data_IF_841982166967
#
_entry.id   IF_841982166967
#
_cell.length_a   1.000
_cell.length_b   1.000
_cell.length_c   1.000
_cell.angle_alpha   90.00
_cell.angle_beta   90.00
_cell.angle_gamma   90.00
#
_symmetry.space_group_name_H-M   'P 1'
#
loop_
_entity.id
_entity.type
_entity.pdbx_description
1 polymer ?
#
# COMPACT_ATOMS: atom_id res chain seq x y z
N UNK A 1 80.05 -18.87 -56.73
CA UNK A 1 80.47 -20.13 -57.13
C UNK A 1 79.41 -21.12 -56.85
N UNK A 2 78.71 -21.60 -57.99
CA UNK A 2 78.16 -23.11 -58.12
C UNK A 2 78.46 -24.13 -57.16
N UNK A 3 78.25 -25.23 -57.49
CA UNK A 3 76.81 -25.44 -57.99
C UNK A 3 76.08 -27.16 -56.94
N UNK A 4 75.16 -27.57 -56.30
CA UNK A 4 74.21 -28.80 -56.37
C UNK A 4 75.37 -30.29 -55.99
N UNK A 5 74.45 -31.14 -56.06
CA UNK A 5 72.83 -31.23 -56.13
C UNK A 5 72.33 -32.96 -54.74
N UNK A 6 71.03 -32.62 -55.13
CA UNK A 6 69.84 -33.74 -55.06
C UNK A 6 70.68 -35.02 -54.43
N UNK A 7 69.32 -35.14 -53.32
CA UNK A 7 68.63 -36.85 -53.63
C UNK A 7 67.51 -37.03 -53.08
N UNK A 8 66.17 -37.76 -53.82
CA UNK A 8 65.27 -38.20 -53.43
C UNK A 8 65.02 -39.30 -52.31
N UNK A 9 64.36 -39.54 -51.53
CA UNK A 9 63.82 -40.69 -51.02
C UNK A 9 62.42 -40.86 -50.46
N UNK A 10 61.24 -40.95 -51.27
CA UNK A 10 60.39 -41.49 -50.72
C UNK A 10 59.95 -42.61 -50.05
N UNK A 11 59.51 -42.22 -48.78
CA UNK A 11 58.45 -43.97 -48.29
C UNK A 11 56.90 -42.72 -47.57
N UNK A 12 56.09 -43.75 -47.67
CA UNK A 12 54.62 -43.39 -47.53
C UNK A 12 54.54 -44.06 -46.16
N UNK A 13 53.47 -43.62 -45.37
CA UNK A 13 52.97 -43.91 -44.22
C UNK A 13 52.02 -43.55 -43.05
N UNK A 14 50.82 -43.58 -43.91
CA UNK A 14 49.62 -44.10 -42.54
C UNK A 14 48.97 -42.15 -42.37
N UNK A 15 47.81 -41.72 -42.81
CA UNK A 15 46.95 -41.22 -42.34
C UNK A 15 46.81 -41.76 -41.07
N UNK A 16 46.35 -41.02 -39.83
CA UNK A 16 45.17 -41.03 -39.14
C UNK A 16 45.11 -39.58 -38.84
N UNK A 17 43.81 -39.49 -39.36
CA UNK A 17 42.90 -38.23 -39.09
C UNK A 17 42.17 -38.10 -37.74
N UNK A 18 42.82 -37.21 -36.75
CA UNK A 18 41.60 -37.00 -35.56
C UNK A 18 41.15 -35.76 -35.80
N UNK A 19 39.82 -36.26 -35.73
CA UNK A 19 38.89 -35.05 -36.01
C UNK A 19 38.78 -34.52 -34.13
N UNK A 20 39.51 -33.19 -33.75
CA UNK A 20 39.55 -32.73 -32.94
C UNK A 20 38.02 -31.94 -33.17
N UNK A 21 37.02 -32.47 -32.46
CA UNK A 21 35.41 -31.78 -31.94
C UNK A 21 35.75 -30.83 -31.30
N UNK A 22 36.46 -29.17 -31.44
CA UNK A 22 36.39 -28.14 -30.74
C UNK A 22 34.87 -27.76 -30.33
N UNK A 23 34.60 -28.19 -28.88
CA UNK A 23 33.36 -27.61 -28.12
C UNK A 23 33.61 -26.17 -27.99
N UNK A 24 32.95 -25.14 -28.57
CA UNK A 24 33.01 -23.90 -28.86
C UNK A 24 32.11 -23.65 -27.32
N UNK A 25 32.45 -23.18 -26.30
CA UNK A 25 31.55 -22.67 -25.37
C UNK A 25 30.91 -21.60 -25.64
N UNK A 26 29.60 -21.97 -25.66
CA UNK A 26 28.26 -20.79 -25.92
C UNK A 26 28.65 -20.15 -24.57
N UNK A 27 28.72 -18.99 -24.39
CA UNK A 27 29.24 -18.00 -23.50
C UNK A 27 27.47 -17.49 -23.64
N UNK A 28 26.66 -18.14 -22.69
CA UNK A 28 25.32 -17.47 -22.30
C UNK A 28 25.78 -16.25 -21.79
N UNK A 29 26.15 -14.95 -22.64
CA UNK A 29 25.80 -13.95 -21.69
C UNK A 29 24.68 -13.57 -21.17
N UNK A 30 24.42 -13.82 -20.21
CA UNK A 30 23.24 -13.72 -19.10
C UNK A 30 23.79 -11.88 -19.01
N UNK A 31 22.85 -10.83 -20.00
CA UNK A 31 22.55 -9.61 -19.99
C UNK A 31 21.80 -9.17 -18.72
N UNK A 32 22.73 -9.21 -17.53
CA UNK A 32 22.17 -8.24 -16.56
C UNK A 32 21.44 -7.21 -16.95
N UNK A 33 20.07 -7.30 -17.64
CA UNK A 33 19.19 -5.74 -18.05
C UNK A 33 18.97 -5.00 -16.45
N UNK A 34 19.86 -4.14 -16.41
CA UNK A 34 19.34 -3.63 -15.31
C UNK A 34 18.13 -2.84 -15.13
N UNK A 35 18.03 -3.32 -13.59
CA UNK A 35 16.43 -2.95 -12.84
C UNK A 35 15.82 -1.87 -13.45
N UNK A 36 14.73 -1.58 -13.50
CA UNK A 36 14.10 -0.61 -14.45
C UNK A 36 13.45 -0.10 -13.45
N UNK A 37 13.57 1.80 -12.82
CA UNK A 37 13.51 2.59 -11.76
C UNK A 37 11.93 2.78 -11.62
N UNK A 38 11.93 2.67 -10.56
CA UNK A 38 10.30 2.60 -10.33
C UNK A 38 9.78 3.63 -9.28
N UNK A 39 8.68 5.03 -9.21
CA UNK A 39 8.74 5.96 -8.91
C UNK A 39 7.60 5.27 -7.85
N UNK A 40 7.07 5.36 -6.35
CA UNK A 40 6.00 5.39 -5.66
C UNK A 40 5.59 5.82 -4.88
N UNK A 41 4.48 6.99 -4.78
CA UNK A 41 4.25 7.91 -3.76
C UNK A 41 3.36 7.04 -2.76
N UNK A 42 4.07 7.51 -1.49
CA UNK A 42 2.75 7.18 -0.36
C UNK A 42 1.75 8.03 0.00
N UNK A 43 0.77 7.31 0.94
CA UNK A 43 -0.42 8.19 1.10
C UNK A 43 -0.31 9.45 2.13
N UNK A 44 0.71 8.54 2.95
CA UNK A 44 1.30 9.58 4.17
C UNK A 44 2.37 9.34 4.21
N UNK A 45 3.15 9.77 5.56
CA UNK A 45 4.51 9.86 6.18
C UNK A 45 4.68 8.02 6.53
N UNK A 46 6.05 7.85 6.31
CA UNK A 46 6.01 5.90 6.22
C UNK A 46 5.56 5.76 7.88
N UNK A 47 5.21 5.16 8.17
CA UNK A 47 4.36 4.64 9.35
C UNK A 47 4.05 3.00 9.26
N UNK A 48 4.20 2.28 10.60
CA UNK A 48 3.96 0.73 10.42
C UNK A 48 3.21 0.31 9.31
N UNK A 49 2.09 0.70 8.54
CA UNK A 49 0.66 0.26 7.95
C UNK A 49 1.81 0.14 6.51
N UNK A 50 2.60 0.91 6.17
CA UNK A 50 3.37 0.93 5.10
C UNK A 50 4.28 0.17 4.77
N UNK A 51 5.03 -0.49 5.82
CA UNK A 51 6.13 -1.22 6.53
C UNK A 51 6.51 -2.40 5.21
N UNK A 52 5.00 -2.83 4.82
CA UNK A 52 5.82 -4.27 3.85
C UNK A 52 5.88 -3.90 2.48
N UNK A 53 6.23 -2.77 2.10
CA UNK A 53 6.40 -2.05 0.96
C UNK A 53 8.04 -1.84 1.10
N UNK A 54 8.47 -1.08 2.12
CA UNK A 54 10.00 -1.52 2.89
C UNK A 54 10.65 -2.94 2.46
N UNK A 55 10.05 -3.20 3.46
CA UNK A 55 9.91 -4.95 3.38
C UNK A 55 10.25 -5.86 1.97
N UNK A 56 9.21 -5.72 0.85
CA UNK A 56 9.05 -5.81 -0.37
C UNK A 56 10.53 -5.13 -1.11
N UNK A 57 10.83 -4.45 -0.70
CA UNK A 57 12.27 -3.81 -1.33
C UNK A 57 13.41 -4.77 -1.00
N UNK A 58 13.35 -4.18 0.36
CA UNK A 58 14.66 -4.99 1.18
C UNK A 58 14.94 -6.50 0.76
N UNK A 59 13.71 -7.27 1.15
CA UNK A 59 13.36 -8.89 0.49
C UNK A 59 13.81 -9.47 -0.78
N UNK A 60 14.34 -7.91 -1.81
CA UNK A 60 14.31 -8.21 -2.92
C UNK A 60 13.20 -8.60 -3.81
N UNK A 61 11.60 -8.78 -3.37
CA UNK A 61 10.71 -9.06 -4.61
C UNK A 61 10.52 -8.26 -5.17
N UNK A 62 10.43 -7.09 -5.90
CA UNK A 62 10.71 -6.15 -6.61
C UNK A 62 11.99 -6.51 -7.99
N UNK A 63 13.07 -6.52 -6.96
CA UNK A 63 14.60 -6.63 -7.64
C UNK A 63 14.22 -8.09 -8.69
N UNK A 64 14.10 -9.18 -7.83
CA UNK A 64 14.03 -10.37 -8.41
C UNK A 64 12.60 -10.30 -9.36
N UNK A 65 11.84 -9.66 -10.25
CA UNK A 65 11.42 -9.03 -11.44
C UNK A 65 11.48 -7.57 -11.97
N UNK A 66 13.05 -7.21 -11.52
CA UNK A 66 13.54 -6.31 -12.41
C UNK A 66 13.01 -5.01 -12.17
N UNK A 67 12.95 -4.26 -11.16
CA UNK A 67 11.76 -3.23 -10.84
C UNK A 67 13.18 -2.53 -9.41
N UNK A 68 13.57 -1.52 -9.75
CA UNK A 68 13.91 -1.10 -8.55
C UNK A 68 12.67 0.37 -8.07
N UNK A 69 12.76 -0.10 -7.16
CA UNK A 69 10.99 0.84 -6.60
C UNK A 69 11.97 1.89 -5.50
N UNK A 70 11.54 2.90 -5.80
CA UNK A 70 11.84 4.23 -4.85
C UNK A 70 10.89 4.39 -4.24
N UNK A 71 10.97 5.18 -2.71
CA UNK A 71 9.73 4.88 -2.12
C UNK A 71 10.02 6.20 -1.62
N UNK A 72 8.85 6.79 -2.28
CA UNK A 72 8.85 8.52 -1.51
C UNK A 72 7.59 8.58 -0.80
N UNK A 73 7.58 9.91 0.71
CA UNK A 73 6.18 9.98 1.79
C UNK A 73 5.83 10.62 0.72
N UNK A 74 3.92 10.51 1.37
CA UNK A 74 3.19 11.49 0.88
C UNK A 74 2.82 12.61 2.07
N UNK A 75 1.16 13.41 1.39
CA UNK A 75 0.64 14.63 2.11
C UNK A 75 -0.41 14.36 2.19
N UNK A 76 -1.07 12.92 1.86
CA UNK A 76 -2.51 12.82 1.99
C UNK A 76 -2.67 12.25 0.71
N UNK A 77 -3.97 11.12 1.09
CA UNK A 77 -4.00 10.35 -0.03
C UNK A 77 -4.74 11.11 -1.90
N UNK A 78 -5.15 11.84 -1.26
CA UNK A 78 -5.96 13.26 -2.26
C UNK A 78 -4.52 13.92 -3.10
N UNK A 79 -3.31 14.24 -2.64
CA UNK A 79 -2.48 14.41 -3.32
C UNK A 79 -1.72 13.52 -3.58
N UNK A 80 -1.64 12.48 -3.04
CA UNK A 80 -0.88 10.89 -3.65
C UNK A 80 -1.39 10.50 -5.35
N UNK A 81 -3.19 10.52 -4.70
CA UNK A 81 -4.10 10.34 -6.63
C UNK A 81 -3.26 11.55 -7.34
N UNK A 82 -3.80 12.98 -6.71
CA UNK A 82 -3.53 13.89 -8.21
C UNK A 82 -1.81 13.52 -8.58
N UNK A 83 -0.94 13.18 -7.92
CA UNK A 83 0.40 13.02 -8.49
C UNK A 83 0.62 11.99 -9.23
N UNK A 84 -0.09 11.04 -8.95
CA UNK A 84 0.06 9.54 -9.44
C UNK A 84 -0.58 10.28 -11.09
N UNK A 85 -2.24 11.13 -10.99
CA UNK A 85 -2.92 11.20 -12.22
C UNK A 85 -2.22 12.44 -12.77
N UNK A 86 -1.47 12.69 -12.73
CA UNK A 86 -0.69 14.13 -12.99
C UNK A 86 1.06 13.04 -13.89
N UNK A 87 0.90 11.92 -13.65
CA UNK A 87 2.20 11.05 -13.77
C UNK A 87 3.78 11.70 -13.30
N UNK A 88 3.56 11.81 -12.40
CA UNK A 88 4.54 12.35 -11.24
C UNK A 88 5.10 11.10 -10.80
N UNK A 89 4.78 9.77 -10.16
CA UNK A 89 4.65 8.87 -9.79
C UNK A 89 3.95 7.84 -11.29
N UNK A 90 4.86 6.42 -11.28
CA UNK A 90 4.31 5.49 -12.10
C UNK A 90 3.16 4.95 -11.21
N UNK A 91 3.62 4.66 -9.59
CA UNK A 91 2.31 4.08 -9.06
C UNK A 91 2.36 4.55 -7.36
N UNK A 92 1.24 5.00 -6.98
CA UNK A 92 0.84 5.43 -5.61
C UNK A 92 0.01 4.53 -4.52
N UNK A 93 0.46 4.92 -3.56
CA UNK A 93 -0.91 4.05 -2.56
C UNK A 93 -1.77 5.32 -2.23
N UNK A 94 -3.06 5.22 -2.18
CA UNK A 94 -4.29 5.81 -1.84
C UNK A 94 -5.49 5.76 -1.64
N UNK A 95 -6.10 6.52 -0.19
CA UNK A 95 -7.76 5.62 -0.24
C UNK A 95 -8.18 6.06 -1.57
N UNK A 96 -9.25 4.74 -2.00
CA UNK A 96 -9.92 4.51 -2.93
C UNK A 96 -11.12 5.43 -3.37
N UNK A 97 -11.38 6.40 -2.17
CA UNK A 97 -12.73 7.89 -2.46
C UNK A 97 -11.23 8.78 -3.08
N UNK A 98 -10.46 8.72 -2.48
CA UNK A 98 -9.55 9.63 -2.92
C UNK A 98 -9.05 10.02 -4.79
N UNK A 99 -9.09 8.41 -5.03
CA UNK A 99 -8.64 8.01 -6.46
C UNK A 99 -10.26 8.12 -7.20
N UNK A 100 -10.61 7.82 -6.56
CA UNK A 100 -12.04 7.97 -7.31
C UNK A 100 -12.35 9.57 -8.11
N UNK A 101 -12.32 10.47 -6.84
CA UNK A 101 -12.72 12.11 -6.95
C UNK A 101 -11.41 11.82 -8.05
N UNK A 102 -10.64 11.87 -8.07
CA UNK A 102 -9.33 12.11 -8.73
C UNK A 102 -9.84 11.72 -10.59
N UNK A 103 -9.92 10.60 -10.33
CA UNK A 103 -10.52 10.69 -11.83
C UNK A 103 -11.79 10.66 -11.96
N UNK A 104 -12.87 11.10 -11.63
CA UNK A 104 -13.95 11.66 -11.69
C UNK A 104 -13.41 13.23 -12.05
N UNK A 105 -12.46 13.73 -11.63
CA UNK A 105 -11.67 15.12 -12.32
C UNK A 105 -11.46 14.75 -13.53
N UNK A 106 -10.72 14.45 -14.05
CA UNK A 106 -10.23 13.89 -15.64
C UNK A 106 -9.05 13.59 -15.57
N UNK A 107 -8.83 13.05 -14.42
CA UNK A 107 -7.27 12.28 -14.31
C UNK A 107 -7.13 10.62 -14.04
N UNK A 108 -7.55 9.94 -15.24
CA UNK A 108 -8.06 8.38 -14.87
C UNK A 108 -6.77 7.92 -14.50
N UNK A 109 -7.31 7.49 -12.96
CA UNK A 109 -6.65 6.22 -12.92
C UNK A 109 -7.53 5.04 -12.19
N UNK A 110 -6.75 3.73 -12.09
CA UNK A 110 -7.04 2.47 -11.77
C UNK A 110 -6.34 2.00 -10.39
N UNK A 111 -7.25 1.32 -9.92
CA UNK A 111 -7.01 0.71 -8.65
C UNK A 111 -6.33 -0.90 -9.26
N UNK A 112 -5.23 -1.17 -8.88
CA UNK A 112 -4.06 -2.27 -9.31
C UNK A 112 -4.16 -3.40 -8.37
N UNK A 113 -4.41 -2.97 -6.87
CA UNK A 113 -4.26 -4.29 -5.57
C UNK A 113 -4.92 -3.43 -4.63
N UNK A 114 -5.84 -4.11 -4.23
CA UNK A 114 -6.31 -3.25 -2.87
C UNK A 114 -5.77 -4.12 -1.58
N UNK A 115 -5.28 -3.18 -1.04
CA UNK A 115 -4.38 -3.24 0.12
C UNK A 115 -5.34 -3.48 1.90
N UNK A 116 -6.22 -2.71 1.96
CA UNK A 116 -6.71 -2.61 3.62
C UNK A 116 -8.64 -2.28 2.39
N UNK A 117 -8.96 -3.79 3.30
CA UNK A 117 -10.09 -4.81 2.82
C UNK A 117 -11.38 -4.06 3.65
N UNK A 118 -11.20 -3.28 4.75
CA UNK A 118 -11.73 -2.60 5.58
C UNK A 118 -11.37 -0.78 5.43
N UNK A 119 -12.40 -0.56 5.90
CA UNK A 119 -11.79 1.35 5.84
C UNK A 119 -11.44 1.23 7.55
N UNK A 120 -10.19 1.99 7.57
CA UNK A 120 -9.61 2.19 9.54
C UNK A 120 -9.90 3.67 9.50
N UNK A 121 -10.78 4.22 8.70
CA UNK A 121 -11.38 5.52 8.94
C UNK A 121 -11.98 5.41 10.33
N UNK A 122 -11.86 6.19 11.14
CA UNK A 122 -12.43 6.22 12.74
C UNK A 122 -12.62 7.71 12.90
N UNK A 123 -13.58 8.13 13.75
CA UNK A 123 -13.44 9.76 14.89
C UNK A 123 -12.44 8.79 16.08
N UNK A 124 -11.78 9.51 16.73
CA UNK A 124 -10.99 9.17 17.69
C UNK A 124 -10.93 9.98 19.05
N UNK A 125 -11.50 9.88 20.03
CA UNK A 125 -11.22 10.63 21.38
C UNK A 125 -10.84 9.98 22.55
N UNK A 126 -10.69 11.08 23.44
CA UNK A 126 -10.11 10.16 24.73
C UNK A 126 -11.19 9.96 25.70
N UNK A 127 -11.19 8.96 26.40
CA UNK A 127 -12.00 8.00 27.59
C UNK A 127 -12.19 9.21 28.02
N UNK A 128 -13.66 9.24 28.77
CA UNK A 128 -15.14 10.36 29.06
C UNK A 128 -14.89 11.77 28.24
N UNK A 129 -14.01 11.93 27.04
CA UNK A 129 -14.50 13.47 26.18
C UNK A 129 -16.21 13.18 26.28
N UNK A 130 -17.31 12.75 26.60
CA UNK A 130 -18.65 12.49 25.92
C UNK A 130 -19.26 12.45 24.59
N UNK A 131 -18.00 11.76 23.96
CA UNK A 131 -18.72 11.48 22.53
C UNK A 131 -18.52 9.82 22.39
N UNK A 132 -19.68 9.30 22.28
CA UNK A 132 -19.64 7.69 22.29
C UNK A 132 -20.52 7.63 21.43
N UNK A 133 -21.22 8.62 20.33
CA UNK A 133 -22.03 8.27 19.21
C UNK A 133 -21.86 9.31 18.34
N UNK A 134 -22.07 9.27 17.07
CA UNK A 134 -21.76 10.05 16.09
C UNK A 134 -22.39 11.56 16.22
N UNK A 135 -23.89 11.66 16.76
CA UNK A 135 -24.50 12.83 17.53
C UNK A 135 -23.82 13.91 18.08
N UNK A 136 -22.96 13.30 19.03
CA UNK A 136 -22.36 13.89 20.40
C UNK A 136 -20.83 14.33 19.97
N UNK A 137 -20.83 14.52 18.56
CA UNK A 137 -19.68 15.41 17.82
C UNK A 137 -20.49 17.08 17.51
N UNK A 138 -21.30 17.26 17.45
CA UNK A 138 -21.99 18.63 17.67
C UNK A 138 -21.57 19.37 18.88
N UNK A 139 -21.34 20.61 18.18
CA UNK A 139 -20.66 21.50 19.71
C UNK A 139 -19.29 21.18 20.04
N UNK A 140 -18.54 20.50 19.80
CA UNK A 140 -17.13 19.84 19.83
C UNK A 140 -16.54 20.16 18.76
N UNK A 141 -14.74 20.03 19.25
CA UNK A 141 -13.51 20.70 18.06
C UNK A 141 -13.27 19.10 17.28
N UNK A 142 -13.63 19.10 16.22
CA UNK A 142 -13.28 18.31 15.11
C UNK A 142 -11.48 18.65 14.96
N UNK A 143 -10.70 17.67 15.13
CA UNK A 143 -9.27 17.76 14.71
C UNK A 143 -9.14 17.45 13.26
N UNK A 144 -8.65 17.02 12.46
CA UNK A 144 -7.70 16.42 11.36
C UNK A 144 -7.40 16.94 10.35
N UNK A 145 -6.02 16.24 9.47
CA UNK A 145 -5.63 17.17 8.10
C UNK A 145 -6.43 16.67 6.93
N UNK A 146 -6.50 18.52 6.49
CA UNK A 146 -7.22 18.86 5.03
C UNK A 146 -7.23 17.79 4.03
N UNK A 147 -6.07 17.64 3.68
CA UNK A 147 -5.97 15.83 2.62
C UNK A 147 -5.79 15.37 2.97
N UNK A 148 -6.56 14.43 4.25
CA UNK A 148 -6.48 13.42 4.98
C UNK A 148 -7.37 12.59 4.84
N UNK A 149 -7.65 11.54 4.38
CA UNK A 149 -8.91 10.23 3.82
C UNK A 149 -10.01 10.56 4.90
N UNK A 150 -10.42 10.44 6.51
CA UNK A 150 -11.43 10.72 6.93
C UNK A 150 -11.79 12.04 6.92
N UNK A 151 -11.09 13.20 6.64
CA UNK A 151 -11.59 14.35 6.13
C UNK A 151 -12.32 14.23 4.98
N UNK A 152 -11.95 13.77 4.07
CA UNK A 152 -12.53 13.95 2.34
C UNK A 152 -13.87 12.90 2.74
N UNK A 153 -13.74 12.10 3.82
CA UNK A 153 -15.30 11.28 4.11
C UNK A 153 -16.05 11.47 4.72
N UNK A 154 -15.35 12.80 5.93
CA UNK A 154 -16.40 13.33 7.11
C UNK A 154 -17.82 13.86 6.48
N UNK A 155 -17.71 14.75 4.82
CA UNK A 155 -18.87 14.93 4.56
C UNK A 155 -20.25 13.77 4.58
N UNK A 156 -19.53 12.50 4.69
CA UNK A 156 -20.39 11.28 3.91
C UNK A 156 -20.93 10.56 5.13
N UNK A 157 -20.09 11.02 6.09
CA UNK A 157 -20.53 10.57 7.67
C UNK A 157 -20.90 11.44 8.85
N UNK A 158 -21.28 12.92 8.59
CA UNK A 158 -21.64 13.62 8.90
C UNK A 158 -23.35 13.10 8.55
N UNK A 159 -23.80 13.40 7.10
CA UNK A 159 -24.64 13.39 6.61
C UNK A 159 -25.18 11.92 6.77
N UNK A 160 -24.57 10.77 6.88
CA UNK A 160 -25.16 9.00 7.24
C UNK A 160 -25.53 9.26 8.53
N UNK A 161 -24.72 9.77 9.46
CA UNK A 161 -25.71 10.17 11.12
C UNK A 161 -26.16 10.95 11.17
N UNK A 162 -26.59 12.27 10.36
CA UNK A 162 -27.59 13.28 10.08
C UNK A 162 -27.14 14.09 11.60
N UNK A 163 -25.61 14.32 11.17
CA UNK A 163 -24.91 15.62 11.99
C UNK A 163 -25.03 16.63 11.63
N UNK A 164 -25.44 17.72 12.38
CA UNK A 164 -25.51 19.33 11.56
C UNK A 164 -24.24 19.75 11.41
N UNK A 165 -23.63 19.84 10.58
CA UNK A 165 -21.88 20.37 10.47
C UNK A 165 -21.72 21.53 10.63
N UNK A 166 -22.77 22.58 10.82
CA UNK A 166 -22.58 24.19 11.67
C UNK A 166 -22.28 23.93 12.91
N UNK A 167 -22.68 23.54 13.59
CA UNK A 167 -22.51 22.55 14.94
C UNK A 167 -21.04 22.32 15.34
N UNK A 168 -20.23 21.40 14.50
CA UNK A 168 -18.74 20.82 14.60
C UNK A 168 -18.08 22.14 14.31
N UNK A 169 -16.88 22.42 14.98
CA UNK A 169 -16.22 23.27 14.79
C UNK A 169 -14.93 22.54 14.12
N UNK A 170 -14.61 22.47 12.84
CA UNK A 170 -13.17 21.59 12.18
C UNK A 170 -11.98 22.79 12.71
N UNK A 171 -11.26 21.78 13.03
CA UNK A 171 -9.58 22.45 13.65
C UNK A 171 -8.96 21.75 12.33
N UNK A 172 -8.58 22.37 11.81
CA UNK A 172 -7.10 21.55 10.66
C UNK A 172 -6.03 21.78 11.24
N UNK A 173 -5.60 20.73 11.40
CA UNK A 173 -4.32 19.89 11.89
C UNK A 173 -3.09 19.72 10.69
N UNK A 174 -1.53 19.85 11.08
CA UNK A 174 -0.63 19.47 10.47
C UNK A 174 -0.64 17.99 10.44
N UNK A 175 -0.16 17.53 9.03
CA UNK A 175 0.36 15.59 9.33
C UNK A 175 1.09 15.40 10.68
N UNK A 176 0.90 14.40 11.30
CA UNK A 176 1.27 13.88 12.42
C UNK A 176 0.71 14.73 13.55
N UNK A 177 0.42 15.72 13.66
CA UNK A 177 0.14 16.40 15.04
C UNK A 177 -1.45 16.00 15.48
N UNK A 178 -2.11 14.69 15.09
CA UNK A 178 -3.62 14.80 15.79
C UNK A 178 -3.31 14.17 17.13
N UNK A 179 -2.57 13.27 17.21
CA UNK A 179 -2.52 12.78 18.38
C UNK A 179 -1.82 13.62 19.65
N UNK A 180 -1.32 14.44 19.38
CA UNK A 180 -0.67 15.78 20.21
C UNK A 180 -1.80 16.64 20.58
N UNK A 181 -2.12 16.90 19.92
CA UNK A 181 -3.79 18.00 19.19
C UNK A 181 -4.74 17.53 20.17
N UNK A 182 -4.91 16.18 20.48
CA UNK A 182 -5.96 15.66 21.04
C UNK A 182 -5.03 15.48 22.91
N UNK A 183 -4.14 15.10 22.87
CA UNK A 183 -3.46 14.57 24.47
C UNK A 183 -3.60 16.63 24.81
N UNK A 184 -3.23 17.16 24.46
CA UNK A 184 -3.32 18.70 24.86
C UNK A 184 -4.48 19.08 25.13
N UNK A 185 -5.83 18.33 24.75
CA UNK A 185 -6.87 18.95 24.59
C UNK A 185 -7.34 19.87 23.75
N UNK A 186 -6.68 20.36 22.81
CA UNK A 186 -6.62 21.55 21.83
C UNK A 186 -8.07 21.26 20.88
N UNK A 187 -8.46 19.94 20.35
CA UNK A 187 -9.22 19.30 20.05
C UNK A 187 -10.18 17.96 20.08
N UNK A 188 -11.33 17.73 20.55
CA UNK A 188 -12.28 17.04 22.04
C UNK A 188 -12.12 15.59 21.03
N UNK A 189 -12.04 15.56 19.54
CA UNK A 189 -11.71 14.21 18.99
C UNK A 189 -11.11 15.01 17.79
N UNK A 190 -10.65 13.52 16.93
CA UNK A 190 -9.93 13.59 15.64
C UNK A 190 -10.48 12.79 15.11
N UNK A 191 -11.01 13.25 13.65
CA UNK A 191 -11.06 12.03 12.31
C UNK A 191 -9.72 12.08 11.46
N UNK A 192 -9.80 10.51 11.50
CA UNK A 192 -8.18 9.87 11.51
C UNK A 192 -8.36 8.84 10.99
N UNK A 193 -7.54 7.58 10.94
CA UNK A 193 -7.11 6.24 10.92
C UNK A 193 -6.78 5.95 11.48
N UNK A 194 -7.15 4.40 12.03
CA UNK A 194 -6.44 3.54 13.32
C UNK A 194 -5.72 3.27 13.12
N UNK A 195 -4.60 2.72 12.46
CA UNK A 195 -3.40 2.49 12.23
C UNK A 195 -2.10 3.68 12.28
N UNK A 196 -2.93 4.45 12.36
CA UNK A 196 -1.75 5.84 12.11
C UNK A 196 -2.26 6.63 13.49
N UNK A 197 -2.85 6.41 14.38
CA UNK A 197 -3.20 7.04 15.43
C UNK A 197 -3.22 6.80 16.69
N UNK A 198 -4.05 5.26 16.79
CA UNK A 198 -4.10 4.51 18.28
C UNK A 198 -3.22 3.56 18.53
N UNK A 199 -1.92 3.72 18.20
CA UNK A 199 -0.83 2.72 18.43
C UNK A 199 0.05 4.03 19.36
N UNK A 200 -0.11 5.03 18.78
CA UNK A 200 0.39 6.21 19.99
C UNK A 200 -0.25 6.41 21.45
N UNK A 201 -1.73 5.91 21.28
CA UNK A 201 -2.16 6.17 22.15
C UNK A 201 -1.90 4.69 23.02
N UNK A 202 -1.85 4.16 22.64
CA UNK A 202 -1.59 2.07 23.67
C UNK A 202 0.02 2.74 23.80
N UNK A 203 0.96 2.95 23.28
CA UNK A 203 1.99 3.21 23.41
C UNK A 203 2.34 3.75 24.44
N UNK A 204 1.39 5.22 24.88
CA UNK A 204 1.36 5.79 26.02
C UNK A 204 0.28 5.40 27.12
N UNK A 205 -0.19 4.04 26.98
CA UNK A 205 -1.49 3.57 28.07
C UNK A 205 -2.30 5.20 28.52
N UNK A 206 -2.78 5.66 27.15
CA UNK A 206 -3.89 6.66 27.51
C UNK A 206 -5.30 6.01 26.78
N UNK A 207 -6.11 5.92 27.67
CA UNK A 207 -7.36 5.34 27.04
C UNK A 207 -7.83 6.64 26.52
N UNK A 208 -8.72 5.84 25.52
CA UNK A 208 -9.69 6.23 24.62
C UNK A 208 -10.64 5.60 23.99
N UNK A 209 -11.60 6.12 22.99
CA UNK A 209 -12.72 5.79 22.45
C UNK A 209 -12.82 5.74 21.06
N UNK A 210 -12.96 4.97 20.24
CA UNK A 210 -13.19 4.86 18.31
C UNK A 210 -14.84 4.67 17.85
N UNK A 211 -14.79 5.49 16.86
CA UNK A 211 -16.01 5.47 16.10
C UNK A 211 -15.67 4.82 14.80
N UNK A 212 -15.81 3.73 14.17
CA UNK A 212 -15.62 3.30 13.18
C UNK A 212 -16.67 3.92 11.87
N UNK A 213 -15.65 4.35 10.93
CA UNK A 213 -16.86 5.18 10.05
C UNK A 213 -17.80 4.08 9.23
N UNK A 214 -17.55 2.96 9.13
CA UNK A 214 -17.65 1.97 8.29
C UNK A 214 -19.11 0.82 9.32
N UNK A 215 -18.83 0.60 10.81
CA UNK A 215 -20.12 0.94 11.78
C UNK A 215 -20.83 1.94 11.48
N UNK A 216 -20.99 3.28 11.02
CA UNK A 216 -22.02 4.15 10.95
C UNK A 216 -22.08 4.56 9.53
N UNK A 217 -22.22 3.81 8.74
CA UNK A 217 -22.74 4.04 7.09
C UNK A 217 -21.92 4.32 6.19
N UNK A 218 -20.51 4.45 6.53
CA UNK A 218 -19.37 4.54 5.35
C UNK A 218 -18.91 3.19 5.54
N UNK A 219 -19.30 2.36 5.22
CA UNK A 219 -18.40 0.86 4.91
C UNK A 219 -18.08 0.90 3.56
N UNK A 220 -16.86 1.70 3.45
CA UNK A 220 -16.03 1.58 2.01
C UNK A 220 -14.71 0.62 2.01
N UNK A 221 -13.98 0.81 0.89
CA UNK A 221 -12.70 0.24 0.70
C UNK A 221 -11.90 1.52 1.31
N UNK A 222 -10.57 1.24 0.88
CA UNK A 222 -9.83 2.62 1.95
C UNK A 222 -8.72 2.07 1.08
N UNK A 223 -7.19 1.86 1.54
CA UNK A 223 -5.89 2.60 0.85
C UNK A 223 -6.00 1.02 -0.33
N UNK A 224 -5.83 1.14 -1.41
CA UNK A 224 -5.18 0.56 -2.92
C UNK A 224 -4.24 1.00 -3.50
N UNK A 225 -3.05 0.40 -4.10
CA UNK A 225 -2.29 0.50 -5.26
C UNK A 225 -3.18 1.32 -6.68
N UNK A 226 -2.20 2.28 -6.89
CA UNK A 226 -2.99 2.95 -8.21
C UNK A 226 -2.04 3.67 -9.06
N UNK A 227 -2.36 3.80 -10.42
CA UNK A 227 -1.68 3.72 -11.34
C UNK A 227 -2.60 4.98 -12.63
N UNK A 228 -1.92 5.72 -13.51
CA UNK A 228 -2.75 5.84 -14.75
C UNK A 228 -3.15 5.18 -15.60
N UNK A 229 -4.65 4.92 -15.87
CA UNK A 229 -5.20 3.85 -16.36
C UNK A 229 -4.51 3.73 -17.78
N UNK A 230 -3.80 4.86 -18.58
CA UNK A 230 -3.05 4.81 -19.82
C UNK A 230 -1.49 3.53 -19.49
N UNK A 231 -1.12 4.14 -18.24
CA UNK A 231 0.01 3.26 -18.17
C UNK A 231 -0.03 1.63 -17.87
N UNK A 232 -1.26 1.51 -17.07
CA UNK A 232 -1.59 -0.03 -16.86
C UNK A 232 -1.85 -0.54 -18.92
N UNK A 233 -2.35 0.50 -19.65
CA UNK A 233 -2.43 -0.59 -20.94
C UNK A 233 -1.18 -0.31 -21.71
N UNK A 234 -0.08 0.45 -21.45
CA UNK A 234 1.49 0.69 -22.45
C UNK A 234 2.05 -0.27 -21.10
N UNK A 235 2.36 -1.00 -20.18
CA UNK A 235 3.17 -1.41 -19.40
C UNK A 235 2.45 -2.43 -18.71
N UNK A 236 1.60 -3.16 -18.87
CA UNK A 236 0.77 -4.34 -18.08
C UNK A 236 1.78 -5.34 -17.58
N UNK A 237 3.05 -5.60 -18.23
CA UNK A 237 3.98 -6.46 -17.56
C UNK A 237 5.08 -6.42 -16.09
N UNK A 238 5.17 -4.73 -16.34
CA UNK A 238 5.77 -4.08 -15.40
C UNK A 238 5.13 -3.79 -13.97
N UNK A 239 3.55 -3.38 -14.51
CA UNK A 239 2.51 -3.34 -13.75
C UNK A 239 2.09 -4.50 -13.08
N UNK A 240 2.33 -5.93 -13.44
CA UNK A 240 1.70 -7.40 -13.07
C UNK A 240 3.23 -7.30 -11.98
N UNK A 241 4.51 -7.15 -12.20
CA UNK A 241 5.86 -7.27 -11.70
C UNK A 241 5.51 -6.73 -10.25
N UNK A 242 4.75 -5.38 -10.31
CA UNK A 242 4.87 -4.32 -9.16
C UNK A 242 3.99 -4.85 -8.66
N UNK A 243 2.59 -5.30 -8.77
CA UNK A 243 1.84 -5.87 -7.97
C UNK A 243 1.91 -7.11 -7.39
N UNK A 244 2.74 -8.25 -7.82
CA UNK A 244 3.05 -9.24 -7.62
C UNK A 244 4.10 -9.12 -6.29
N UNK A 245 5.20 -8.22 -6.85
CA UNK A 245 6.11 -8.00 -5.80
C UNK A 245 5.33 -7.15 -4.24
N UNK A 246 4.79 -6.24 -4.77
CA UNK A 246 4.04 -5.71 -3.11
C UNK A 246 3.14 -6.65 -2.83
N UNK A 247 2.68 -7.56 -3.52
CA UNK A 247 1.60 -8.51 -3.07
C UNK A 247 2.37 -9.62 -2.15
N UNK A 248 3.90 -9.66 -1.90
CA UNK A 248 4.78 -10.98 -1.88
C UNK A 248 5.26 -10.51 -0.19
N UNK A 249 5.27 -8.90 -0.71
CA UNK A 249 5.68 -7.97 0.76
C UNK A 249 4.90 -8.04 1.83
N UNK A 250 2.94 -7.61 1.41
CA UNK A 250 2.13 -7.51 1.85
C UNK A 250 1.94 -9.03 3.14
N UNK A 251 2.65 -10.31 2.35
CA UNK A 251 2.16 -11.75 2.69
C UNK A 251 3.80 -11.84 3.62
N UNK A 252 4.27 -11.31 3.65
CA UNK A 252 5.79 -11.21 4.25
C UNK A 252 5.72 -10.73 5.18
N UNK A 253 4.96 -9.51 5.45
CA UNK A 253 4.77 -8.41 6.77
C UNK A 253 3.48 -9.52 7.66
N UNK A 254 2.57 -10.19 6.71
CA UNK A 254 1.67 -10.84 7.85
C UNK A 254 2.41 -12.26 8.51
N UNK A 255 3.66 -12.65 7.99
CA UNK A 255 4.14 -14.03 8.88
C UNK A 255 4.87 -14.04 9.03
N UNK A 256 5.63 -12.54 8.93
CA UNK A 256 6.88 -12.18 9.62
C UNK A 256 7.05 -10.63 10.03
N UNK A 257 6.28 -10.08 10.52
CA UNK A 257 5.59 -8.91 11.51
C UNK A 257 7.40 -8.70 11.80
N UNK A 258 8.00 -9.16 13.10
CA UNK A 258 9.38 -8.64 13.64
C UNK A 258 10.56 -8.38 12.30
N UNK A 259 10.53 -9.12 11.56
CA UNK A 259 11.59 -8.79 10.46
C UNK A 259 11.36 -7.62 9.63
N UNK A 260 9.70 -7.81 9.24
CA UNK A 260 9.40 -6.35 8.49
C UNK A 260 9.94 -5.44 9.63
N UNK A 261 9.29 -4.90 10.72
CA UNK A 261 9.87 -3.90 11.73
C UNK A 261 11.43 -3.40 11.36
N UNK A 262 12.15 -4.57 11.45
CA UNK A 262 13.83 -4.64 11.31
C UNK A 262 14.18 -3.81 9.71
N UNK A 263 13.11 -4.39 8.49
CA UNK A 263 13.38 -3.52 7.36
C UNK A 263 13.04 -2.24 7.24
N UNK A 264 12.05 -1.90 8.21
CA UNK A 264 11.22 -1.09 8.36
C UNK A 264 12.26 0.16 8.64
N UNK A 265 12.64 0.08 9.89
CA UNK A 265 13.65 0.78 10.86
C UNK A 265 15.20 1.22 10.29
N UNK A 266 15.66 -0.10 9.61
CA UNK A 266 16.66 0.13 8.51
C UNK A 266 16.75 1.02 7.42
N UNK A 267 15.33 1.35 7.10
CA UNK A 267 15.24 2.69 6.05
C UNK A 267 14.73 3.46 6.67
N UNK A 268 13.98 3.88 7.56
CA UNK A 268 13.37 5.15 8.38
C UNK A 268 13.89 4.50 10.25
N UNK A 269 14.79 5.26 10.39
CA UNK A 269 15.51 5.00 11.35
C UNK A 269 14.54 5.39 12.66
N UNK A 270 14.04 6.29 12.18
CA UNK A 270 12.52 7.31 13.60
C UNK A 270 11.88 6.81 14.32
N UNK A 271 11.40 5.57 13.19
CA UNK A 271 10.20 4.57 13.48
C UNK A 271 10.42 3.48 14.65
N UNK A 272 12.04 3.17 14.83
CA UNK A 272 12.59 2.46 15.66
C UNK A 272 13.65 2.94 16.98
N UNK A 273 13.54 4.03 16.80
CA UNK A 273 14.63 4.74 17.90
C UNK A 273 14.57 4.74 19.21
N UNK A 274 13.08 4.33 19.76
CA UNK A 274 13.30 3.81 20.81
C UNK A 274 12.36 2.57 21.40
N UNK A 275 11.89 2.21 22.22
CA UNK A 275 11.02 0.74 22.41
C UNK A 275 9.81 1.35 22.01
N UNK A 276 9.57 2.14 22.65
CA UNK A 276 8.03 3.17 22.38
C UNK A 276 7.89 3.39 20.83
N UNK A 277 8.73 3.90 20.10
CA UNK A 277 8.55 4.10 19.23
C UNK A 277 8.43 2.64 17.91
N UNK A 278 8.93 1.72 17.75
CA UNK A 278 9.01 0.07 17.92
C UNK A 278 7.62 -0.32 18.03
N UNK A 279 7.12 0.23 19.36
CA UNK A 279 6.13 -0.80 19.81
C UNK A 279 4.70 0.01 18.74
N UNK A 280 4.79 1.18 18.68
CA UNK A 280 3.92 2.61 18.00
C UNK A 280 4.06 1.29 16.56
N UNK A 281 5.17 1.53 15.40
CA UNK A 281 5.56 0.69 14.49
C UNK A 281 4.72 -0.84 14.55
N UNK A 282 5.06 -1.61 15.12
CA UNK A 282 4.11 -3.06 15.19
C UNK A 282 2.80 -3.19 15.65
N UNK A 283 2.21 -2.32 16.37
CA UNK A 283 1.18 -1.56 16.58
C UNK A 283 0.54 -1.29 14.92
N UNK A 284 0.98 -0.15 14.26
CA UNK A 284 0.41 -0.05 13.34
C UNK A 284 0.62 -1.30 12.00
N UNK A 285 2.09 -1.88 12.28
CA UNK A 285 1.70 -2.74 10.87
C UNK A 285 0.83 -4.20 11.27
N UNK A 286 0.28 -4.30 12.69
CA UNK A 286 -0.44 -5.71 12.74
C UNK A 286 -1.80 -5.13 12.55
N UNK A 287 -1.86 -3.73 12.95
CA UNK A 287 -3.52 -3.13 12.72
C UNK A 287 -3.68 -3.21 10.97
N UNK A 288 -2.77 -2.94 10.51
CA UNK A 288 -2.90 -3.33 8.97
C UNK A 288 -3.04 -4.66 8.63
N UNK A 289 -2.22 -5.73 9.13
CA UNK A 289 -2.58 -6.92 9.03
C UNK A 289 -4.32 -7.70 8.97
N UNK A 290 -4.31 -6.35 10.38
CA UNK A 290 -6.15 -7.37 10.82
C UNK A 290 -6.86 -6.61 9.89
N UNK A 291 -6.70 -5.60 9.16
CA UNK A 291 -7.25 -4.77 8.17
C UNK A 291 -7.94 -5.92 6.84
N UNK A 292 -6.50 -6.35 6.37
CA UNK A 292 -6.16 -7.40 4.90
C UNK A 292 -6.81 -8.77 5.15
N UNK A 293 -6.99 -9.48 6.62
CA UNK A 293 -7.51 -10.58 6.56
C UNK A 293 -8.90 -11.00 6.62
N UNK A 294 -9.62 -10.69 5.43
CA UNK A 294 -10.93 -10.83 4.99
C UNK A 294 -11.16 -12.24 4.49
N UNK A 295 -12.46 -12.83 4.40
CA UNK A 295 -13.07 -13.81 3.51
C UNK A 295 -12.82 -13.93 2.19
N UNK A 296 -12.65 -12.57 1.83
CA UNK A 296 -12.77 -12.26 0.09
C UNK A 296 -10.84 -12.99 -0.08
N UNK A 297 -9.68 -12.19 0.62
CA UNK A 297 -9.12 -12.21 0.46
C UNK A 297 -8.39 -13.61 0.51
N UNK A 298 -8.97 -14.22 1.38
CA UNK A 298 -8.65 -15.78 1.69
C UNK A 298 -9.17 -16.69 0.89
N UNK A 299 -9.91 -16.62 -0.08
CA UNK A 299 -10.82 -16.78 -1.33
C UNK A 299 -9.83 -16.88 -2.53
N UNK A 300 -9.72 -15.59 -2.64
CA UNK A 300 -9.32 -15.09 -3.76
C UNK A 300 -7.95 -14.05 -4.21
N UNK A 301 -7.00 -13.98 -2.81
CA UNK A 301 -5.87 -14.11 -2.77
C UNK A 301 -5.44 -12.64 -2.34
N UNK A 302 -4.07 -11.99 -2.20
CA UNK A 302 -4.04 -10.61 -1.60
C UNK A 302 -4.36 -9.46 -2.78
N UNK A 303 -4.49 -8.56 -2.73
CA UNK A 303 -5.28 -7.70 -3.50
C UNK A 303 -6.00 -7.35 -3.95
N UNK A 304 -6.86 -8.38 -3.97
CA UNK A 304 -8.15 -8.37 -4.72
C UNK A 304 -9.14 -7.66 -4.50
N UNK A 305 -10.07 -7.33 -5.44
CA UNK A 305 -11.13 -6.37 -5.06
C UNK A 305 -12.51 -7.06 -5.71
N UNK A 306 -13.64 -7.05 -4.85
CA UNK A 306 -14.81 -7.71 -4.50
C UNK A 306 -15.64 -6.12 -5.29
N UNK A 307 -16.52 -6.98 -6.23
CA UNK A 307 -17.36 -5.76 -7.68
C UNK A 307 -18.52 -5.52 -6.58
N UNK A 308 -18.81 -6.10 -5.28
CA UNK A 308 -20.13 -5.61 -4.99
C UNK A 308 -19.79 -4.47 -4.07
N UNK A 309 -18.66 -4.42 -3.31
CA UNK A 309 -17.71 -3.52 -2.11
C UNK A 309 -17.17 -2.43 -3.14
N UNK A 310 -16.84 -2.53 -4.11
CA UNK A 310 -16.65 -1.55 -5.20
C UNK A 310 -17.21 -0.94 -5.35
N UNK A 311 -19.00 -1.28 -6.07
CA UNK A 311 -19.89 -0.63 -5.88
C UNK A 311 -20.26 0.32 -5.28
N UNK A 312 -20.64 -0.64 -4.32
CA UNK A 312 -21.34 0.41 -2.83
C UNK A 312 -19.80 1.31 -2.31
N UNK A 313 -19.05 1.52 -2.64
CA UNK A 313 -17.68 2.74 -2.40
C UNK A 313 -17.97 3.86 -3.49
N UNK A 314 -18.30 2.87 -4.62
CA UNK A 314 -18.26 4.31 -5.72
C UNK A 314 -20.21 5.03 -5.37
N UNK A 315 -21.06 3.97 -5.21
CA UNK A 315 -21.73 4.74 -4.39
C UNK A 315 -22.20 5.59 -3.61
N UNK A 316 -21.20 5.51 -2.30
CA UNK A 316 -21.01 6.31 -1.34
C UNK A 316 -20.43 7.40 -2.00
N UNK A 317 -19.66 6.93 -2.69
CA UNK A 317 -18.29 8.34 -3.03
C UNK A 317 -19.20 9.30 -4.59
N UNK A 318 -20.13 8.82 -4.98
CA UNK A 318 -21.01 9.52 -5.67
C UNK A 318 -22.23 10.56 -5.13
N UNK A 319 -22.43 9.54 -3.98
CA UNK A 319 -24.07 10.20 -3.35
C UNK A 319 -23.06 11.55 -2.22
N UNK A 320 -21.74 11.15 -1.52
CA UNK A 320 -21.23 12.30 -0.64
C UNK A 320 -20.22 12.53 -0.86
N UNK A 321 -19.53 12.37 -2.20
CA UNK A 321 -18.20 12.93 -2.33
C UNK A 321 -17.86 14.24 -3.44
N UNK A 322 -19.61 14.83 -3.53
CA UNK A 322 -19.36 15.71 -5.08
C UNK A 322 -18.64 15.55 -5.73
N UNK A 323 -18.32 14.16 -6.31
CA UNK A 323 -18.14 14.02 -7.51
C UNK A 323 -18.57 14.74 -8.84
N UNK A 324 -17.84 15.62 -9.52
CA UNK A 324 -17.97 16.28 -11.25
C UNK A 324 -18.57 15.47 -12.42
N UNK A 325 -18.20 14.17 -11.85
CA UNK A 325 -18.46 12.96 -12.76
C UNK A 325 -18.79 11.84 -12.00
N UNK A 326 -19.93 11.08 -12.65
CA UNK A 326 -19.61 9.45 -12.21
C UNK A 326 -18.83 8.69 -13.01
N UNK A 327 -17.77 7.98 -12.83
CA UNK A 327 -17.24 7.03 -13.06
C UNK A 327 -17.29 6.00 -13.49
N UNK A 328 -17.42 4.94 -14.50
CA UNK A 328 -18.16 3.55 -14.75
C UNK A 328 -17.32 2.69 -14.08
N UNK A 329 -17.54 1.86 -13.74
CA UNK A 329 -17.03 1.42 -12.12
C UNK A 329 -15.82 0.15 -12.76
N UNK A 330 -16.19 -0.26 -13.91
CA UNK A 330 -15.18 -1.31 -14.55
C UNK A 330 -13.68 -0.35 -15.57
N UNK A 331 -14.13 1.09 -15.71
CA UNK A 331 -12.41 1.50 -15.54
C UNK A 331 -11.80 1.82 -13.84
N UNK A 332 -12.51 1.56 -13.33
CA UNK A 332 -11.99 1.99 -11.42
C UNK A 332 -10.91 1.14 -11.23
N UNK A 333 -11.64 -0.67 -11.85
CA UNK A 333 -10.03 -1.45 -10.91
C UNK A 333 -10.24 -2.05 -11.92
N UNK A 334 -9.14 -3.17 -11.36
CA UNK A 334 -8.86 -4.73 -12.07
C UNK A 334 -7.95 -5.48 -11.41
N UNK A 335 -8.85 -6.76 -11.36
CA UNK A 335 -8.26 -8.27 -10.62
C UNK A 335 -7.07 -8.88 -12.24
N UNK A 336 -6.58 -8.24 -12.76
CA UNK A 336 -5.90 -8.91 -13.78
C UNK A 336 -4.51 -9.15 -13.16
N UNK A 337 -3.69 -8.86 -12.48
CA UNK A 337 -2.37 -9.07 -11.80
C UNK A 337 -3.06 -9.16 -10.15
N UNK A 338 -4.01 -9.55 -9.82
CA UNK A 338 -3.75 -10.28 -8.38
C UNK A 338 -4.68 -11.92 -8.28
N UNK A 339 -4.64 -12.43 -7.00
CA UNK A 339 -4.85 -13.48 -6.61
C UNK A 339 -3.87 -14.58 -7.07
N UNK A 340 -2.71 -14.36 -7.61
CA UNK A 340 -1.57 -15.45 -7.26
C UNK A 340 -0.97 -15.46 -6.43
N UNK A 341 -0.63 -14.83 -5.35
CA UNK A 341 -0.23 -14.25 -4.21
C UNK A 341 -1.61 -14.93 -3.54
N UNK A 342 -1.20 -15.99 -2.72
CA UNK A 342 -2.41 -16.39 -0.95
C UNK A 342 -1.30 -16.82 -0.28
N UNK A 343 -2.82 -17.14 0.59
CA UNK A 343 -1.81 -17.31 2.43
C UNK A 343 -2.35 -18.82 2.38
N UNK A 344 -1.71 -20.17 2.40
CA UNK A 344 -2.23 -21.46 2.91
C UNK A 344 -3.12 -20.91 4.54
N UNK A 345 -3.93 -22.21 4.65
CA UNK A 345 -4.62 -22.17 5.80
C UNK A 345 -3.68 -22.31 6.93
N UNK A 346 -2.42 -22.52 7.24
CA UNK A 346 -1.70 -21.84 8.23
C UNK A 346 -1.15 -21.42 8.26
N UNK A 347 -0.79 -20.10 7.46
CA UNK A 347 -0.42 -19.01 6.98
C UNK A 347 -1.52 -18.36 7.85
N UNK A 348 -2.27 -18.43 7.00
CA UNK A 348 -3.44 -17.69 7.45
C UNK A 348 -4.01 -17.71 9.01
N UNK A 349 -3.56 -18.99 9.86
CA UNK A 349 -4.17 -18.75 10.99
C UNK A 349 -3.29 -18.04 11.83
N UNK A 350 -1.73 -18.15 11.20
CA UNK A 350 -0.84 -17.88 11.91
C UNK A 350 -0.91 -16.37 11.75
N UNK A 351 -0.96 -15.68 10.54
CA UNK A 351 -1.38 -14.64 10.52
C UNK A 351 -2.63 -13.44 11.50
N UNK A 352 -3.83 -14.56 11.36
CA UNK A 352 -4.90 -14.50 12.42
C UNK A 352 -4.11 -14.18 13.62
N UNK A 353 -3.68 -15.06 14.31
CA UNK A 353 -3.01 -15.36 15.58
C UNK A 353 -2.13 -14.28 16.15
N UNK A 354 -1.16 -13.66 14.53
CA UNK A 354 -0.38 -12.52 15.41
C UNK A 354 -1.19 -11.33 15.15
N UNK A 355 -1.97 -11.19 14.66
CA UNK A 355 -2.97 -10.02 14.80
C UNK A 355 -3.95 -9.74 15.48
N UNK A 356 -4.21 -11.10 16.23
CA UNK A 356 -5.10 -11.20 17.30
C UNK A 356 -6.36 -10.24 18.12
N UNK A 357 -5.22 -9.48 18.65
CA UNK A 357 -5.64 -7.69 19.11
C UNK A 357 -6.04 -7.19 18.58
N UNK A 358 -6.04 -6.85 17.04
CA UNK A 358 -6.61 -5.63 16.06
C UNK A 358 -7.43 -6.41 15.27
N UNK A 359 -7.88 -7.36 15.66
CA UNK A 359 -8.27 -7.92 14.52
C UNK A 359 -10.30 -7.24 14.91
N UNK A 360 -11.29 -7.09 13.81
CA UNK A 360 -12.27 -6.56 13.76
C UNK A 360 -13.62 -7.32 13.77
N UNK A 361 -13.32 -8.72 14.71
CA UNK A 361 -14.22 -9.84 14.86
C UNK A 361 -14.92 -9.32 16.35
#
# INVERSE_FOLDING_TARGET
MEPHPVSRRRLLGGLVGAYAVGTVPVLFSTRSTAAEPINLTLPWIPEGEVAFMYAARKQGFWARRGLDVTITRGFGSGEAAKNVGLKRYEYGQADIGAMIKTSASGLPLISIAMVNQRSPVIILSLKGAGISRPKDLEGKRLGGAPAGAANQLWPAFARANNIDVSKVKMVWLQPGLNIQALKNKDVDAVATVYQSSVPYLLADNVPYEIMFFSAHGVDIYSLTFITPAEHLQASGNQVKSFVEGAMEGLKFSYLNPQQTLEDFVDAIPEAGKTDRDRAITMSSLLINTAEGLTDQVRQNGLGWHDEVKMRHTLDIGTSYLSLPSTPDLGSLYTNQFVGSVKLTDAEWAKARETAKTYLFD
#
